data_IF_583965691306
#
_entry.id   IF_583965691306
#
_cell.length_a   1.000
_cell.length_b   1.000
_cell.length_c   1.000
_cell.angle_alpha   90.00
_cell.angle_beta   90.00
_cell.angle_gamma   90.00
#
_symmetry.space_group_name_H-M   'P 1'
#
loop_
_entity.id
_entity.type
_entity.pdbx_description
1 polymer ?
#
# COMPACT_ATOMS: atom_id res chain seq x y z
N UNK A 1 3.63 27.54 -4.28
CA UNK A 1 3.07 26.55 -5.93
C UNK A 1 3.53 25.24 -5.94
N UNK A 2 2.44 24.00 -5.91
CA UNK A 2 2.44 22.96 -5.71
C UNK A 2 3.28 22.67 -7.51
N UNK A 3 4.04 21.47 -7.29
CA UNK A 3 4.67 21.11 -8.30
C UNK A 3 4.23 20.11 -8.85
N UNK A 4 2.92 20.25 -9.74
CA UNK A 4 2.22 19.10 -9.69
C UNK A 4 3.25 18.10 -10.49
N UNK A 5 3.23 16.89 -10.41
CA UNK A 5 4.01 16.39 -11.39
C UNK A 5 3.76 15.83 -12.86
N UNK A 6 4.37 16.39 -14.05
CA UNK A 6 4.12 16.14 -15.25
C UNK A 6 3.32 14.71 -15.47
N UNK A 7 4.13 13.55 -15.11
CA UNK A 7 3.42 12.31 -15.22
C UNK A 7 1.78 12.18 -14.54
N UNK A 8 1.75 12.72 -13.45
CA UNK A 8 0.06 12.42 -12.77
C UNK A 8 -0.32 13.26 -13.77
N UNK A 9 -0.38 14.76 -14.01
CA UNK A 9 -0.78 15.46 -15.52
C UNK A 9 -1.09 14.42 -16.48
N UNK A 10 -0.38 13.83 -16.94
CA UNK A 10 -0.34 13.13 -18.21
C UNK A 10 -1.95 11.54 -17.94
N UNK A 11 -1.71 11.18 -16.36
CA UNK A 11 -3.00 10.40 -16.35
C UNK A 11 -4.34 10.97 -15.95
N UNK A 12 -4.39 12.17 -15.69
CA UNK A 12 -5.53 12.76 -15.28
C UNK A 12 -5.91 13.69 -16.86
N UNK A 13 -5.25 13.78 -17.92
CA UNK A 13 -5.50 14.35 -19.31
C UNK A 13 -6.12 13.27 -19.79
N UNK A 14 -5.79 12.16 -19.49
CA UNK A 14 -5.98 10.67 -20.49
C UNK A 14 -7.01 10.41 -20.68
N UNK A 15 -8.14 9.97 -21.40
CA UNK A 15 -9.74 9.68 -21.26
C UNK A 15 -9.78 8.27 -21.50
N UNK A 16 -8.87 7.43 -21.68
CA UNK A 16 -8.98 6.01 -22.63
C UNK A 16 -7.79 5.12 -22.21
N UNK A 17 -7.72 4.27 -22.88
CA UNK A 17 -6.81 3.48 -22.56
C UNK A 17 -5.70 3.39 -23.41
N UNK A 18 -5.74 3.74 -24.65
CA UNK A 18 -5.05 4.31 -25.67
C UNK A 18 -4.22 5.50 -25.17
N UNK A 19 -4.88 6.30 -24.48
CA UNK A 19 -3.71 7.30 -24.00
C UNK A 19 -2.87 6.43 -22.76
N UNK A 20 -3.60 5.82 -22.26
CA UNK A 20 -3.17 4.92 -20.91
C UNK A 20 -1.78 4.23 -21.89
N UNK A 21 -2.15 3.33 -23.20
CA UNK A 21 -0.52 2.86 -23.39
C UNK A 21 0.24 3.56 -23.76
N UNK A 22 -0.16 5.00 -24.78
CA UNK A 22 1.11 5.75 -24.68
C UNK A 22 1.74 6.57 -23.54
N UNK A 23 0.76 6.85 -22.68
CA UNK A 23 1.60 7.36 -21.18
C UNK A 23 2.56 6.22 -20.54
N UNK A 24 2.25 4.99 -20.93
CA UNK A 24 2.96 3.30 -20.70
C UNK A 24 4.39 3.24 -21.44
N UNK A 25 3.98 4.23 -22.92
CA UNK A 25 5.21 3.29 -23.90
C UNK A 25 4.40 2.29 -24.54
N UNK A 26 3.52 2.10 -24.42
CA UNK A 26 3.10 0.68 -25.19
C UNK A 26 1.73 0.77 -26.38
N UNK A 27 1.57 -0.15 -27.24
CA UNK A 27 0.78 -0.17 -28.43
C UNK A 27 -0.63 -0.17 -27.27
N UNK A 28 -1.73 0.54 -27.86
CA UNK A 28 -3.02 -0.11 -27.24
C UNK A 28 -3.36 -1.48 -27.72
N UNK A 29 -2.94 -1.88 -28.63
CA UNK A 29 -3.12 -3.39 -28.77
C UNK A 29 -2.74 -4.36 -27.75
N UNK A 30 -1.32 -3.96 -27.36
CA UNK A 30 -0.80 -4.99 -25.92
C UNK A 30 -1.70 -4.73 -24.96
N UNK A 31 -1.97 -3.90 -24.42
CA UNK A 31 -2.93 -3.42 -23.15
C UNK A 31 -4.10 -3.75 -23.38
N UNK A 32 -4.63 -4.16 -24.52
CA UNK A 32 -5.90 -4.57 -25.13
C UNK A 32 -5.93 -5.65 -24.70
N UNK A 33 -4.93 -6.65 -25.46
CA UNK A 33 -4.76 -8.05 -25.62
C UNK A 33 -4.51 -8.43 -24.31
N UNK A 34 -4.01 -8.11 -22.93
CA UNK A 34 -3.33 -8.34 -21.65
C UNK A 34 -4.76 -8.60 -20.41
N UNK A 35 -5.86 -7.27 -20.93
CA UNK A 35 -6.60 -6.76 -20.61
C UNK A 35 -8.27 -7.68 -20.89
N UNK A 36 -8.20 -8.05 -22.28
CA UNK A 36 -9.61 -8.54 -23.00
C UNK A 36 -9.21 -9.83 -23.36
N UNK A 37 -8.29 -10.37 -23.83
CA UNK A 37 -8.10 -11.80 -25.35
C UNK A 37 -7.14 -12.84 -24.01
N UNK A 38 -6.16 -12.14 -23.49
CA UNK A 38 -6.06 -13.15 -22.73
C UNK A 38 -6.70 -13.81 -21.54
N UNK A 39 -6.66 -15.34 -21.42
CA UNK A 39 -7.81 -15.99 -20.70
C UNK A 39 -7.35 -15.66 -19.16
N UNK A 40 -8.34 -15.34 -18.23
CA UNK A 40 -8.03 -15.15 -16.75
C UNK A 40 -7.44 -16.06 -16.23
N UNK A 41 -7.28 -17.42 -16.51
CA UNK A 41 -6.78 -18.49 -16.02
C UNK A 41 -5.16 -18.62 -16.53
N UNK A 42 -4.78 -17.82 -17.67
CA UNK A 42 -3.31 -17.85 -18.56
C UNK A 42 -2.91 -16.18 -17.91
N UNK A 43 -3.26 -15.14 -17.08
CA UNK A 43 -2.98 -14.01 -16.62
C UNK A 43 -2.16 -14.19 -15.44
N UNK A 44 -2.03 -15.04 -14.37
CA UNK A 44 -1.34 -15.75 -13.51
C UNK A 44 -0.96 -16.97 -13.30
N UNK A 45 0.47 -17.19 -12.91
CA UNK A 45 0.44 -18.61 -12.53
C UNK A 45 0.86 -18.41 -11.07
N UNK A 46 0.03 -19.75 -10.78
CA UNK A 46 0.45 -19.74 -8.88
C UNK A 46 1.17 -20.52 -8.68
N UNK A 47 1.70 -20.58 -7.54
CA UNK A 47 3.33 -21.20 -6.71
C UNK A 47 3.04 -20.81 -5.75
N UNK A 48 3.61 -22.17 -4.54
CA UNK A 48 3.79 -21.30 -3.17
C UNK A 48 4.84 -21.45 -2.63
N UNK A 49 5.58 -20.74 -1.75
CA UNK A 49 6.62 -20.55 -0.79
C UNK A 49 6.64 -20.46 0.68
N UNK A 50 7.46 -20.92 1.13
CA UNK A 50 7.42 -21.50 2.30
C UNK A 50 7.61 -20.29 3.08
N UNK A 51 6.87 -19.87 4.48
CA UNK A 51 6.67 -18.98 5.19
C UNK A 51 7.94 -18.85 6.27
N UNK A 52 8.67 -18.00 6.92
CA UNK A 52 9.49 -17.71 7.75
C UNK A 52 8.96 -18.18 9.25
N UNK A 53 7.91 -18.24 9.51
CA UNK A 53 7.02 -18.69 10.80
C UNK A 53 6.53 -20.11 10.96
N UNK A 54 6.55 -20.57 9.49
CA UNK A 54 5.86 -21.63 9.57
C UNK A 54 4.75 -21.18 8.25
N UNK A 55 4.06 -22.47 7.81
CA UNK A 55 3.16 -22.45 6.62
C UNK A 55 3.12 -21.87 5.33
N UNK A 56 2.39 -21.65 4.20
CA UNK A 56 2.72 -21.57 2.83
C UNK A 56 2.42 -20.04 2.91
N UNK A 57 2.75 -19.30 1.77
CA UNK A 57 2.44 -17.56 0.98
C UNK A 57 2.30 -18.78 -0.75
N UNK A 58 1.06 -18.18 -1.08
CA UNK A 58 0.55 -18.19 -2.51
C UNK A 58 1.18 -17.17 -2.82
N UNK A 59 1.76 -17.42 -4.12
CA UNK A 59 2.31 -16.33 -4.94
C UNK A 59 1.84 -16.15 -6.20
N UNK A 60 0.90 -14.91 -6.83
CA UNK A 60 0.29 -15.30 -8.32
C UNK A 60 1.46 -14.43 -8.91
N UNK A 61 1.84 -14.82 -10.19
CA UNK A 61 3.06 -13.94 -10.77
C UNK A 61 2.30 -14.10 -12.26
N UNK A 62 2.12 -12.79 -12.95
CA UNK A 62 1.82 -12.64 -13.57
C UNK A 62 2.67 -12.89 -15.03
N UNK A 63 1.45 -13.46 -15.93
CA UNK A 63 2.24 -13.45 -17.48
C UNK A 63 2.97 -12.17 -18.24
N UNK A 64 3.93 -12.55 -18.79
CA UNK A 64 5.02 -11.48 -19.29
C UNK A 64 4.32 -10.44 -20.03
N UNK A 65 3.56 -10.28 -20.51
CA UNK A 65 2.59 -9.24 -21.27
C UNK A 65 1.98 -8.67 -20.14
N UNK A 66 1.07 -8.99 -19.06
CA UNK A 66 1.03 -7.95 -17.99
C UNK A 66 2.13 -7.47 -17.26
N UNK A 67 2.72 -7.91 -16.78
CA UNK A 67 3.75 -8.06 -16.10
C UNK A 67 4.84 -7.24 -17.00
N UNK A 68 4.72 -6.61 -18.16
CA UNK A 68 5.49 -5.34 -18.72
C UNK A 68 4.88 -4.25 -18.45
N UNK A 69 3.49 -4.12 -18.36
CA UNK A 69 2.40 -3.17 -17.93
C UNK A 69 2.64 -2.88 -16.98
N UNK A 70 2.07 -4.18 -15.72
CA UNK A 70 1.96 -3.69 -14.81
C UNK A 70 3.72 -3.31 -14.00
N UNK A 71 4.94 -3.25 -14.36
CA UNK A 71 6.33 -2.75 -14.60
C UNK A 71 6.18 -0.93 -14.99
N UNK A 72 5.71 -0.48 -16.00
CA UNK A 72 5.63 0.26 -16.23
C UNK A 72 4.82 1.19 -15.46
N UNK A 73 3.62 0.67 -14.98
CA UNK A 73 2.62 1.53 -14.35
C UNK A 73 3.05 1.34 -13.30
N UNK A 74 3.66 0.93 -12.15
CA UNK A 74 4.37 0.74 -10.73
C UNK A 74 5.80 2.04 -10.84
N UNK A 75 6.46 2.03 -12.39
CA UNK A 75 7.30 2.89 -12.72
C UNK A 75 7.21 4.42 -12.09
N UNK A 76 6.14 4.92 -12.92
CA UNK A 76 4.68 6.00 -13.24
C UNK A 76 4.59 6.31 -11.75
N UNK A 77 3.77 5.42 -11.40
CA UNK A 77 3.13 5.62 -9.78
C UNK A 77 4.16 5.82 -8.59
N UNK A 78 5.23 5.30 -8.68
CA UNK A 78 6.05 5.08 -7.62
C UNK A 78 6.80 6.57 -7.77
N UNK A 79 7.33 7.48 -9.23
CA UNK A 79 7.47 8.56 -9.22
C UNK A 79 6.31 9.94 -8.90
N UNK A 80 5.37 9.36 -9.24
CA UNK A 80 4.15 10.53 -8.47
C UNK A 80 4.25 10.40 -7.01
N UNK A 81 3.92 8.68 -6.67
CA UNK A 81 4.30 9.05 -5.45
C UNK A 81 5.33 9.72 -4.67
N UNK A 82 6.46 9.50 -4.60
CA UNK A 82 7.72 10.59 -4.16
C UNK A 82 7.39 12.18 -4.48
N UNK A 83 7.06 12.32 -5.80
CA UNK A 83 6.62 13.68 -5.49
C UNK A 83 5.49 14.61 -4.72
N UNK A 84 4.61 13.44 -4.94
CA UNK A 84 4.05 13.88 -4.14
C UNK A 84 3.46 14.22 -2.39
N UNK A 85 4.77 13.11 -1.95
CA UNK A 85 5.59 12.50 -1.08
C UNK A 85 6.29 14.05 -0.32
N UNK A 86 7.38 14.52 -1.40
CA UNK A 86 8.08 15.69 -1.47
C UNK A 86 7.47 16.60 -0.81
N UNK A 87 6.06 16.82 -1.77
CA UNK A 87 4.83 18.15 -1.18
C UNK A 87 4.72 18.25 0.05
N UNK A 88 4.43 16.98 0.55
CA UNK A 88 3.68 16.76 2.19
C UNK A 88 4.75 16.79 3.15
N UNK A 89 6.45 16.46 2.72
CA UNK A 89 7.12 15.75 4.55
C UNK A 89 7.95 16.94 3.80
N UNK A 90 8.44 17.68 4.99
CA UNK A 90 9.56 18.50 5.25
C UNK A 90 11.08 17.55 5.64
N UNK A 91 10.56 17.01 6.55
CA UNK A 91 11.85 15.80 6.65
C UNK A 91 11.45 14.40 6.67
N UNK A 92 12.63 13.62 6.35
CA UNK A 92 12.37 12.05 5.97
C UNK A 92 11.90 11.60 7.35
N UNK A 93 12.01 11.87 8.46
CA UNK A 93 11.21 11.12 9.62
C UNK A 93 10.00 11.38 10.21
N UNK A 94 9.18 12.48 9.22
CA UNK A 94 7.80 12.24 8.88
C UNK A 94 7.72 11.62 7.95
N UNK A 95 7.81 10.59 7.35
CA UNK A 95 7.50 9.40 6.45
C UNK A 95 7.05 8.39 7.19
N UNK A 96 5.39 8.22 6.82
CA UNK A 96 4.55 7.32 7.69
C UNK A 96 5.09 5.71 6.82
N UNK A 97 5.42 5.17 5.65
CA UNK A 97 5.06 4.51 5.11
C UNK A 97 6.84 3.97 4.61
N UNK A 98 7.54 3.05 4.63
CA UNK A 98 8.66 2.98 4.47
C UNK A 98 8.96 1.54 3.17
N UNK A 99 7.68 0.54 3.42
CA UNK A 99 7.90 -0.66 2.65
C UNK A 99 7.83 -0.15 1.32
N UNK A 100 8.35 -0.95 0.27
CA UNK A 100 8.42 -0.90 -1.40
C UNK A 100 8.88 0.51 -1.83
N UNK A 101 8.93 1.87 -0.98
CA UNK A 101 9.53 2.85 -1.34
C UNK A 101 11.08 3.10 -1.94
N UNK A 102 11.75 3.61 -2.98
CA UNK A 102 12.82 3.78 -2.76
C UNK A 102 13.53 4.80 -2.17
N UNK A 103 14.65 4.20 -1.50
CA UNK A 103 15.95 5.07 -0.58
C UNK A 103 15.70 4.74 0.81
N UNK A 104 14.47 4.25 1.39
CA UNK A 104 13.78 3.68 2.62
C UNK A 104 13.99 2.21 2.47
N UNK A 105 14.14 1.73 3.92
CA UNK A 105 14.03 0.27 3.90
C UNK A 105 14.06 0.00 5.45
N UNK A 106 13.79 -1.56 5.32
CA UNK A 106 13.40 -1.88 6.64
C UNK A 106 14.15 -1.48 7.66
N UNK A 107 15.43 -0.86 7.74
CA UNK A 107 16.56 -0.13 8.66
C UNK A 107 15.97 1.33 9.25
N UNK A 108 15.58 2.02 8.28
CA UNK A 108 15.02 3.63 8.04
C UNK A 108 13.49 3.47 8.63
N UNK A 109 13.23 2.34 8.70
CA UNK A 109 11.87 2.21 9.49
C UNK A 109 12.31 2.14 11.30
N UNK A 110 12.88 0.86 11.76
CA UNK A 110 13.03 0.75 12.90
C UNK A 110 14.33 1.75 13.31
N UNK A 111 14.83 2.96 12.19
CA UNK A 111 15.48 4.18 13.07
C UNK A 111 14.21 5.01 13.95
N UNK A 112 12.95 5.01 13.33
CA UNK A 112 12.49 5.80 14.16
C UNK A 112 11.71 5.68 15.39
N UNK A 113 12.22 4.35 15.87
CA UNK A 113 11.47 4.11 17.04
C UNK A 113 13.29 3.08 17.91
N UNK A 114 14.23 3.59 17.72
CA UNK A 114 15.74 2.92 17.84
C UNK A 114 15.57 4.39 19.01
N UNK A 115 15.79 3.56 20.63
CA UNK A 115 16.00 3.90 21.92
C UNK A 115 14.36 4.46 22.57
N UNK A 116 13.69 4.32 21.94
CA UNK A 116 12.25 4.23 22.78
C UNK A 116 11.82 2.89 23.58
N UNK A 117 11.39 2.99 24.59
CA UNK A 117 11.12 2.12 25.99
C UNK A 117 10.32 1.17 25.57
N UNK A 118 9.63 1.67 24.70
CA UNK A 118 7.84 0.68 24.50
C UNK A 118 7.93 0.69 22.90
N UNK A 119 8.09 -0.32 21.93
CA UNK A 119 7.37 -0.66 20.85
C UNK A 119 6.81 -1.92 20.81
N UNK A 120 5.95 -1.45 19.89
CA UNK A 120 4.81 -2.17 20.02
C UNK A 120 4.68 -2.56 18.58
N UNK A 121 4.48 -3.63 17.93
CA UNK A 121 4.10 -4.18 16.52
C UNK A 121 2.98 -4.93 16.05
N UNK A 122 2.12 -4.83 15.25
CA UNK A 122 0.66 -5.36 14.79
C UNK A 122 0.85 -5.47 13.40
N UNK A 123 0.06 -6.76 12.50
CA UNK A 123 0.55 -6.84 11.54
C UNK A 123 -1.16 -6.46 10.79
N UNK A 124 -1.24 -6.70 9.48
CA UNK A 124 -2.28 -6.26 9.05
C UNK A 124 -2.92 -7.69 8.08
N UNK A 125 -3.97 -8.11 8.49
CA UNK A 125 -4.39 -8.85 7.42
C UNK A 125 -4.68 -8.92 6.22
N UNK A 126 -4.28 -9.99 5.67
CA UNK A 126 -4.43 -10.12 4.01
C UNK A 126 -4.40 -9.16 2.97
N UNK A 127 -3.18 -7.69 3.76
CA UNK A 127 -3.16 -6.60 3.52
C UNK A 127 -3.45 -6.46 1.86
N UNK A 128 -2.71 -7.31 0.76
CA UNK A 128 -3.18 -7.20 -1.04
C UNK A 128 -3.96 -7.61 -0.88
N UNK A 129 -5.23 -8.45 -0.76
CA UNK A 129 -6.07 -9.28 -0.85
C UNK A 129 -7.05 -7.94 -0.44
N UNK A 130 -7.30 -7.27 0.77
CA UNK A 130 -7.91 -6.07 1.09
C UNK A 130 -8.02 -5.13 0.10
N UNK A 131 -7.28 -5.37 -0.57
CA UNK A 131 -7.92 -4.20 -1.61
C UNK A 131 -7.93 -4.54 -2.78
N UNK A 132 -9.52 -4.58 -3.11
CA UNK A 132 -10.20 -5.26 -4.11
C UNK A 132 -10.50 -3.71 -5.47
N UNK A 133 -11.03 -4.54 -6.18
CA UNK A 133 -11.09 -3.62 -7.53
C UNK A 133 -11.74 -1.80 -7.56
N UNK A 134 -12.74 -2.01 -6.46
CA UNK A 134 -13.49 -0.98 -5.75
C UNK A 134 -12.78 0.39 -5.35
N UNK A 135 -11.71 -0.69 -4.55
CA UNK A 135 -11.07 0.80 -3.74
C UNK A 135 -9.89 1.14 -4.18
N UNK A 136 -9.34 0.44 -5.47
CA UNK A 136 -8.26 0.71 -6.49
C UNK A 136 -9.33 2.32 -7.58
N UNK A 137 -10.39 1.47 -8.14
CA UNK A 137 -11.08 2.43 -9.07
C UNK A 137 -11.16 3.73 -7.89
N UNK A 138 -11.89 3.53 -6.90
CA UNK A 138 -12.21 4.92 -6.04
C UNK A 138 -11.41 5.43 -5.26
N UNK A 139 -9.97 4.84 -5.21
CA UNK A 139 -8.98 5.62 -5.55
C UNK A 139 -8.24 6.32 -6.27
N UNK A 140 -7.87 5.59 -7.13
CA UNK A 140 -7.74 6.82 -8.49
C UNK A 140 -8.74 7.74 -9.25
N UNK A 141 -10.31 7.54 -9.19
CA UNK A 141 -11.30 8.58 -9.48
C UNK A 141 -11.66 9.61 -8.59
N UNK A 142 -11.00 9.28 -6.82
CA UNK A 142 -11.87 9.78 -6.20
C UNK A 142 -10.67 10.97 -5.27
N UNK A 143 -9.79 10.46 -5.11
CA UNK A 143 -8.36 10.66 -4.61
C UNK A 143 -8.49 12.35 -5.03
N UNK A 144 -8.31 13.35 -4.12
CA UNK A 144 -7.59 14.64 -4.94
C UNK A 144 -6.16 14.67 -5.27
N UNK A 145 -5.18 14.44 -5.53
CA UNK A 145 -4.13 13.96 -6.40
C UNK A 145 -4.54 13.43 -7.38
N UNK A 146 -5.37 12.29 -7.64
CA UNK A 146 -5.65 11.75 -8.70
C UNK A 146 -6.37 12.51 -9.59
N UNK A 147 -7.46 12.09 -8.76
CA UNK A 147 -8.93 12.76 -9.53
C UNK A 147 -9.14 12.30 -11.05
N UNK A 148 -9.04 10.49 -11.40
CA UNK A 148 -8.90 10.47 -12.79
C UNK A 148 -10.09 9.88 -13.32
N UNK A 149 -9.92 10.34 -14.85
CA UNK A 149 -11.99 10.30 -15.25
C UNK A 149 -12.41 8.57 -15.31
N UNK A 150 -13.03 8.49 -15.22
CA UNK A 150 -13.48 7.05 -14.64
C UNK A 150 -13.22 5.84 -15.48
N UNK A 151 -12.94 6.14 -17.50
CA UNK A 151 -12.73 5.15 -17.79
C UNK A 151 -11.39 4.97 -17.91
N UNK A 152 -10.35 5.61 -16.89
CA UNK A 152 -8.45 5.66 -17.12
C UNK A 152 -8.69 4.83 -15.81
N UNK A 153 -9.46 5.13 -14.47
CA UNK A 153 -9.21 4.61 -13.22
C UNK A 153 -10.00 3.29 -13.18
N UNK A 154 -10.53 2.73 -14.14
CA UNK A 154 -11.40 1.29 -14.57
C UNK A 154 -10.40 0.89 -15.14
N UNK A 155 -9.43 0.92 -16.10
CA UNK A 155 -7.97 0.52 -16.80
C UNK A 155 -7.02 0.42 -15.85
N UNK A 156 -6.71 1.33 -15.18
CA UNK A 156 -6.10 1.52 -13.82
C UNK A 156 -6.08 0.01 -12.88
N UNK A 157 -7.03 -0.09 -12.79
CA UNK A 157 -7.96 -0.99 -11.47
C UNK A 157 -7.58 -2.59 -12.61
N UNK A 158 -8.04 -2.53 -13.69
CA UNK A 158 -8.28 -4.25 -15.02
C UNK A 158 -6.27 -4.41 -14.52
N UNK A 159 -5.61 -3.25 -14.62
CA UNK A 159 -4.69 -3.90 -14.73
C UNK A 159 -4.04 -3.94 -13.76
N UNK A 160 -4.58 -3.33 -12.31
CA UNK A 160 -3.87 -4.09 -11.25
C UNK A 160 -4.45 -5.44 -10.15
N UNK A 161 -5.61 -5.45 -10.54
CA UNK A 161 -6.47 -6.48 -9.82
C UNK A 161 -6.72 -7.80 -10.53
N UNK A 162 -6.52 -8.56 -9.79
CA UNK A 162 -6.92 -10.45 -10.55
C UNK A 162 -7.97 -10.63 -9.53
N UNK A 163 -9.05 -11.49 -9.85
CA UNK A 163 -10.02 -12.01 -8.62
C UNK A 163 -10.54 -11.37 -7.83
N UNK A 164 -10.98 -9.42 -8.23
CA UNK A 164 -10.81 -8.83 -7.43
C UNK A 164 -10.19 -8.65 -6.24
N UNK A 165 -8.48 -8.54 -6.11
CA UNK A 165 -7.83 -8.24 -5.26
C UNK A 165 -6.57 -7.50 -6.10
N UNK A 166 -5.44 -6.97 -5.09
CA UNK A 166 -4.32 -6.97 -5.56
C UNK A 166 -3.68 -8.14 -5.36
N UNK A 167 -3.06 -8.84 -6.13
CA UNK A 167 -2.63 -10.31 -6.52
C UNK A 167 -0.66 -10.12 -5.65
N UNK A 168 -0.30 -11.04 -5.18
CA UNK A 168 1.06 -11.09 -3.98
C UNK A 168 1.67 -11.61 -5.61
N UNK A 169 2.66 -10.43 -6.24
CA UNK A 169 3.64 -11.11 -7.03
C UNK A 169 3.55 -10.07 -8.64
N UNK A 170 2.38 -9.16 -8.59
CA UNK A 170 2.42 -7.89 -9.01
C UNK A 170 3.29 -7.22 -9.12
N UNK A 171 3.91 -6.55 -10.22
CA UNK A 171 4.56 -5.41 -9.79
C UNK A 171 4.36 -4.04 -9.71
N UNK A 172 2.98 -3.75 -9.86
CA UNK A 172 2.35 -2.86 -9.52
C UNK A 172 1.60 -2.50 -8.19
N UNK A 173 1.19 -3.95 -7.40
CA UNK A 173 0.41 -4.01 -6.17
C UNK A 173 1.12 -3.45 -5.09
N UNK A 174 2.54 -3.49 -5.14
CA UNK A 174 3.14 -2.56 -3.67
C UNK A 174 3.27 -1.33 -3.77
N UNK A 175 3.04 -0.67 -4.81
CA UNK A 175 3.07 1.07 -4.99
C UNK A 175 1.48 1.14 -4.87
N UNK A 176 0.52 0.56 -5.53
CA UNK A 176 -1.08 0.95 -5.10
C UNK A 176 -1.26 0.87 -3.67
N UNK A 177 -0.80 -0.27 -3.23
CA UNK A 177 -1.40 -0.82 -1.85
C UNK A 177 -0.05 0.43 -0.54
N UNK A 178 0.18 1.18 -1.04
CA UNK A 178 1.05 2.12 -0.43
C UNK A 178 0.50 3.64 -0.80
N UNK A 179 0.02 3.88 -1.97
CA UNK A 179 -1.10 4.87 -2.22
C UNK A 179 -2.25 4.63 -1.53
N UNK A 180 -2.71 3.57 -1.58
CA UNK A 180 -4.11 3.25 -0.92
C UNK A 180 -4.17 3.18 0.94
N UNK A 181 -2.87 2.57 1.21
CA UNK A 181 -2.92 2.61 2.66
C UNK A 181 -2.11 3.96 3.10
N UNK A 182 -2.13 4.97 2.50
CA UNK A 182 -1.87 6.36 2.83
C UNK A 182 -2.98 7.14 3.74
N UNK A 183 -4.46 6.78 3.64
CA UNK A 183 -5.94 6.91 4.38
C UNK A 183 -5.27 6.50 5.97
N UNK A 184 -4.94 4.68 6.01
CA UNK A 184 -4.36 4.61 7.17
C UNK A 184 -3.32 5.24 8.01
N UNK A 185 -2.44 5.03 7.18
CA UNK A 185 -1.03 5.84 8.06
C UNK A 185 -1.52 7.44 8.68
N UNK A 186 -2.57 8.11 7.67
CA UNK A 186 -3.06 9.54 8.47
C UNK A 186 -3.36 9.25 9.67
N UNK A 187 -4.51 8.35 9.83
CA UNK A 187 -5.41 8.02 10.77
C UNK A 187 -4.24 7.46 12.02
N UNK A 188 -3.68 6.11 11.89
CA UNK A 188 -3.13 5.92 12.63
C UNK A 188 -1.91 7.08 13.70
N UNK A 189 -1.19 7.81 12.79
CA UNK A 189 -0.16 8.97 13.05
C UNK A 189 -0.93 9.68 13.73
N UNK A 190 -2.31 10.31 13.59
CA UNK A 190 -3.22 10.93 14.86
C UNK A 190 -3.44 10.69 15.60
N UNK A 191 -3.78 9.04 15.82
CA UNK A 191 -3.95 8.52 17.07
C UNK A 191 -2.19 8.62 17.63
N UNK A 192 -1.46 8.19 17.30
CA UNK A 192 0.20 7.96 17.60
C UNK A 192 0.16 9.25 18.47
N UNK A 193 -0.20 10.62 17.24
CA UNK A 193 0.11 11.78 18.23
C UNK A 193 -0.45 12.16 19.63
N UNK A 194 -1.83 11.74 19.24
CA UNK A 194 -2.91 11.80 20.52
C UNK A 194 -2.22 11.05 21.56
N UNK A 195 -1.60 9.98 21.94
CA UNK A 195 -1.09 8.97 22.47
C UNK A 195 0.77 9.02 22.67
N UNK A 196 1.13 10.40 22.29
CA UNK A 196 2.38 10.64 22.47
C UNK A 196 3.47 9.12 21.97
N UNK A 197 2.90 8.72 21.03
CA UNK A 197 3.64 7.84 20.07
C UNK A 197 4.18 7.99 19.29
N UNK A 198 5.30 7.58 18.67
CA UNK A 198 5.62 7.48 16.59
C UNK A 198 4.83 6.19 16.26
N UNK A 199 4.96 6.58 15.12
CA UNK A 199 3.78 5.77 14.04
C UNK A 199 4.82 5.38 12.79
N UNK A 200 4.88 4.44 12.52
CA UNK A 200 5.33 4.00 10.98
C UNK A 200 4.72 2.57 10.69
N UNK A 201 5.36 2.82 8.81
CA UNK A 201 4.59 1.00 8.58
C UNK A 201 5.44 0.67 7.83
N UNK A 202 5.73 -0.82 7.59
CA UNK A 202 6.46 -1.29 6.54
C UNK A 202 5.92 -2.55 5.61
N UNK A 203 4.99 -2.14 4.55
CA UNK A 203 4.38 -2.95 3.87
C UNK A 203 3.04 -3.49 4.73
N UNK A 204 3.22 -3.94 5.09
CA UNK A 204 1.27 -4.99 6.54
C UNK A 204 2.04 -4.72 7.72
N UNK A 205 2.97 -4.65 8.23
CA UNK A 205 3.63 -4.65 9.30
C UNK A 205 3.39 -3.25 10.37
N UNK A 206 2.90 -2.39 11.19
CA UNK A 206 2.64 -1.63 11.67
C UNK A 206 3.59 -1.54 12.99
N UNK A 207 4.55 -0.23 13.07
CA UNK A 207 4.88 0.13 14.21
C UNK A 207 4.73 1.02 15.15
N UNK A 208 4.28 0.85 16.14
CA UNK A 208 3.96 2.19 17.24
C UNK A 208 5.33 2.05 18.39
N UNK A 209 5.79 2.95 18.58
CA UNK A 209 6.68 3.42 19.85
C UNK A 209 6.58 4.59 20.67
N UNK A 210 6.72 4.42 21.93
CA UNK A 210 6.68 5.55 23.03
C UNK A 210 7.93 5.54 23.95
N UNK A 211 8.98 6.62 24.51
CA UNK A 211 9.58 6.21 25.79
C UNK A 211 8.34 7.04 26.86
N UNK A 212 7.31 7.39 27.28
CA UNK A 212 6.24 7.29 28.02
C UNK A 212 6.60 6.06 29.10
N UNK A 213 6.36 6.61 30.79
CA UNK A 213 6.37 5.25 31.09
C UNK A 213 5.72 4.10 30.95
N UNK A 214 4.37 4.16 30.72
CA UNK A 214 3.28 3.57 30.36
C UNK A 214 3.16 3.24 29.11
N UNK A 215 2.83 1.90 28.10
CA UNK A 215 2.10 1.99 26.73
C UNK A 215 0.68 2.19 26.99
N UNK A 216 -0.16 3.22 26.02
CA UNK A 216 -0.96 3.53 25.79
C UNK A 216 -1.65 2.44 25.68
N UNK A 217 -2.87 1.83 26.50
CA UNK A 217 -4.17 0.87 26.59
C UNK A 217 -4.60 0.82 25.29
N UNK A 218 -4.76 2.38 25.12
CA UNK A 218 -5.89 2.57 23.73
C UNK A 218 -5.05 1.92 22.59
N UNK A 219 -3.67 1.90 21.86
CA UNK A 219 -3.15 1.28 21.08
C UNK A 219 -2.67 -0.20 20.98
N UNK A 220 -2.53 -0.73 22.74
CA UNK A 220 -1.83 -1.54 22.90
C UNK A 220 -1.91 -2.31 24.32
N UNK A 221 -2.04 -3.15 24.66
CA UNK A 221 -2.22 -4.15 26.10
C UNK A 221 -1.98 -5.25 26.09
N UNK A 222 -1.01 -5.24 27.13
CA UNK A 222 -0.47 -6.92 27.27
C UNK A 222 -1.44 -7.33 27.97
N UNK A 223 -1.52 -8.76 27.41
CA UNK A 223 -2.29 -9.74 27.98
C UNK A 223 -1.80 -10.00 29.51
N UNK A 224 -2.75 -10.54 30.28
CA UNK A 224 -2.94 -10.79 31.65
C UNK A 224 -2.15 -12.23 31.78
N UNK A 225 -1.03 -11.75 32.98
CA UNK A 225 -0.32 -13.43 32.57
C UNK A 225 0.67 -12.88 31.80
N UNK A 226 0.91 -11.97 30.61
CA UNK A 226 1.91 -12.25 29.85
C UNK A 226 2.99 -11.34 29.85
N UNK A 227 4.38 -12.02 30.12
CA UNK A 227 5.81 -10.38 29.66
C UNK A 227 5.67 -9.99 28.63
N UNK A 228 4.76 -11.05 27.41
CA UNK A 228 5.59 -10.55 26.07
C UNK A 228 4.31 -10.70 24.78
N UNK A 229 2.94 -11.00 25.06
CA UNK A 229 2.10 -10.92 24.54
C UNK A 229 1.20 -9.93 24.66
N UNK A 230 0.97 -9.43 23.47
CA UNK A 230 0.17 -8.13 23.52
C UNK A 230 -0.96 -8.21 22.53
N UNK A 231 -2.33 -7.46 22.36
CA UNK A 231 -3.34 -7.56 22.05
C UNK A 231 -3.63 -6.13 21.44
N UNK A 232 -4.35 -5.70 20.46
CA UNK A 232 -4.34 -4.70 19.78
C UNK A 232 -5.13 -3.60 20.37
N UNK A 233 -5.28 -2.57 20.98
CA UNK A 233 -5.86 -1.77 21.88
C UNK A 233 -7.54 -1.35 20.92
N UNK A 234 -8.51 -0.98 21.74
CA UNK A 234 -9.69 -0.56 21.35
C UNK A 234 -9.81 0.80 19.58
N UNK A 235 -9.04 1.51 20.50
CA UNK A 235 -8.86 2.63 19.41
C UNK A 235 -8.27 2.05 18.06
N UNK A 236 -6.92 1.35 18.18
CA UNK A 236 -6.04 1.17 17.23
C UNK A 236 -6.71 0.08 16.29
N UNK A 237 -7.77 -0.88 17.06
CA UNK A 237 -8.54 -1.90 15.97
C UNK A 237 -9.61 -0.90 14.95
N UNK A 238 -10.48 0.25 15.82
CA UNK A 238 -10.99 1.27 15.30
C UNK A 238 -11.11 2.14 14.58
N UNK A 239 -9.52 2.04 14.42
CA UNK A 239 -8.78 3.10 13.32
C UNK A 239 -8.66 2.46 12.50
N UNK A 240 -8.11 1.18 12.30
CA UNK A 240 -8.18 0.01 11.84
C UNK A 240 -9.15 -0.36 10.16
N UNK A 241 -10.01 -0.97 11.31
CA UNK A 241 -11.60 -0.95 10.52
C UNK A 241 -11.94 0.30 9.42
N UNK A 242 -12.12 0.89 10.25
CA UNK A 242 -12.73 2.28 9.74
C UNK A 242 -11.83 2.77 8.26
N UNK A 243 -11.04 2.12 8.06
CA UNK A 243 -10.27 2.26 7.05
C UNK A 243 -10.33 0.43 5.73
N UNK A 244 -11.05 0.05 5.99
CA UNK A 244 -11.32 -1.31 5.52
C UNK A 244 -10.29 -2.29 5.66
N UNK A 245 -9.41 -2.28 6.88
CA UNK A 245 -8.29 -3.15 7.05
C UNK A 245 -8.85 -3.21 8.17
N UNK A 246 -8.07 -4.94 8.68
CA UNK A 246 -8.30 -5.89 9.50
C UNK A 246 -6.63 -6.14 10.29
N UNK A 247 -6.19 -6.41 11.68
CA UNK A 247 -5.27 -7.05 11.88
C UNK A 247 -5.50 -7.94 12.07
N UNK A 248 -3.87 -8.82 11.75
CA UNK A 248 -3.89 -10.71 12.06
C UNK A 248 -3.85 -10.74 13.27
N UNK A 249 -4.85 -11.57 14.21
CA UNK A 249 -5.03 -12.05 14.89
C UNK A 249 -4.06 -13.29 15.06
N UNK A 250 -2.53 -13.30 15.98
CA UNK A 250 -1.82 -13.68 16.11
C UNK A 250 -2.09 -15.33 16.51
#
# INVERSE_FOLDING_TARGET
MTVVSLKLEQYRDAEDLSDIAHILDLKPAHISYALYKLPTHQKYREFTVPKKSGGVRTIKAPHNTLKVIQKRLAQDLLLIEQQLEQARVKERDCILAHGFKKKLSIMTNGENHRGRRYVCNVDLQDFFPSINFGRVFGYFSKNNDFALKPKVATVLAQIACHENQLPQGSPCSPVISNLIGRILDIRLNELARRYHCRYTRYADDITFSTSEKHFPIAIGMRELGSINLWAAGPKLLDAIARTGFEINPK
#
